data_IF_221473051226
#
_entry.id   IF_221473051226
#
_cell.length_a   1.000
_cell.length_b   1.000
_cell.length_c   1.000
_cell.angle_alpha   90.00
_cell.angle_beta   90.00
_cell.angle_gamma   90.00
#
_symmetry.space_group_name_H-M   'P 1'
#
loop_
_entity.id
_entity.type
_entity.pdbx_description
1 polymer ?
#
# COMPACT_ATOMS: atom_id res chain seq x y z
N UNK A 1 -1.12 1.51 3.18
CA UNK A 1 -1.89 0.68 4.00
C UNK A 1 -0.46 0.35 5.22
N UNK A 2 0.00 1.21 5.56
CA UNK A 2 0.83 1.07 6.73
C UNK A 2 0.95 0.43 8.02
N UNK A 3 -0.52 0.65 8.76
CA UNK A 3 -1.38 -0.37 10.02
C UNK A 3 -0.43 -0.97 9.98
N UNK A 4 -0.86 -1.83 9.36
CA UNK A 4 -0.59 -4.05 9.20
C UNK A 4 0.43 -4.03 9.54
N UNK A 5 1.55 -3.37 8.30
CA UNK A 5 3.25 -3.91 9.03
C UNK A 5 3.38 -3.59 10.56
N UNK A 6 3.02 -1.78 10.35
CA UNK A 6 3.54 -1.39 11.93
C UNK A 6 3.07 -2.17 13.12
N UNK A 7 2.15 -2.72 13.31
CA UNK A 7 1.84 -3.29 14.73
C UNK A 7 1.67 -4.85 14.16
N UNK A 8 2.25 -5.04 13.44
CA UNK A 8 2.30 -7.00 12.83
C UNK A 8 2.29 -7.82 14.09
N UNK A 9 3.81 -6.94 14.98
CA UNK A 9 4.41 -7.50 16.10
C UNK A 9 3.86 -7.08 17.63
N UNK A 10 2.86 -6.71 17.27
CA UNK A 10 2.43 -5.58 18.43
C UNK A 10 0.65 -6.72 18.70
N UNK A 11 0.13 -6.62 17.89
CA UNK A 11 -1.01 -7.51 17.84
C UNK A 11 -1.32 -8.52 17.09
N UNK A 12 -1.72 -9.79 17.13
CA UNK A 12 -1.95 -11.00 16.60
C UNK A 12 -2.67 -10.93 15.53
N UNK A 13 -2.07 -11.67 14.14
CA UNK A 13 -2.68 -11.60 13.03
C UNK A 13 -4.47 -12.06 13.26
N UNK A 14 -4.77 -13.00 14.26
CA UNK A 14 -5.90 -13.19 14.23
C UNK A 14 -6.64 -12.11 14.55
N UNK A 15 -6.66 -11.19 15.99
CA UNK A 15 -7.22 -10.15 16.17
C UNK A 15 -7.08 -9.50 15.68
N UNK A 16 -6.27 -8.96 14.65
CA UNK A 16 -6.15 -7.62 13.22
C UNK A 16 -7.12 -7.93 12.16
N UNK A 17 -7.60 -9.25 12.19
CA UNK A 17 -8.10 -10.23 10.74
C UNK A 17 -9.53 -9.91 11.17
N UNK A 18 -9.80 -10.44 12.36
CA UNK A 18 -10.89 -10.01 12.80
C UNK A 18 -11.82 -8.40 12.88
N UNK A 19 -11.15 -7.62 13.17
CA UNK A 19 -11.00 -6.36 13.90
C UNK A 19 -11.43 -5.80 12.15
N UNK A 20 -10.45 -6.26 11.23
CA UNK A 20 -10.59 -6.03 9.82
C UNK A 20 -11.46 -6.49 8.76
N UNK A 21 -12.27 -7.24 9.78
CA UNK A 21 -13.37 -8.23 9.15
C UNK A 21 -12.85 -9.13 7.52
N UNK A 22 -11.76 -9.38 7.61
CA UNK A 22 -10.55 -10.08 6.29
C UNK A 22 -10.54 -11.46 6.74
N UNK A 23 -10.74 -12.53 5.87
CA UNK A 23 -9.96 -13.61 6.11
C UNK A 23 -8.68 -13.43 6.13
N UNK A 24 -8.31 -14.50 7.48
CA UNK A 24 -7.05 -14.69 7.97
C UNK A 24 -6.16 -15.05 6.91
N UNK A 25 -6.25 -15.64 6.18
CA UNK A 25 -5.27 -16.40 4.48
C UNK A 25 -5.26 -14.92 3.94
N UNK A 26 -6.48 -14.11 3.61
CA UNK A 26 -6.31 -12.68 2.73
C UNK A 26 -5.27 -12.21 3.42
N UNK A 27 -5.29 -11.97 4.66
CA UNK A 27 -3.97 -11.07 5.60
C UNK A 27 -2.96 -11.48 5.68
N UNK A 28 -2.38 -12.62 5.62
CA UNK A 28 -1.55 -13.29 5.51
C UNK A 28 -0.71 -13.44 3.53
N UNK A 29 -1.81 -13.35 2.71
CA UNK A 29 -1.31 -12.72 1.46
C UNK A 29 -1.14 -11.38 1.43
N UNK A 30 -2.10 -10.71 1.93
CA UNK A 30 -1.40 -8.97 1.74
C UNK A 30 -0.06 -9.24 2.38
N UNK A 31 0.49 -9.54 3.93
CA UNK A 31 1.41 -9.56 4.18
C UNK A 31 2.75 -10.08 3.12
N UNK A 32 2.43 -11.21 2.51
CA UNK A 32 3.53 -11.47 1.54
C UNK A 32 3.88 -11.19 1.10
N UNK A 33 2.76 -10.38 0.25
CA UNK A 33 2.77 -9.67 -1.16
C UNK A 33 3.97 -9.07 -1.38
N UNK A 34 4.51 -8.81 -2.78
CA UNK A 34 5.69 -7.97 -2.72
C UNK A 34 5.08 -6.72 -3.57
N UNK A 35 5.23 -5.77 -2.34
CA UNK A 35 4.94 -4.24 -2.61
C UNK A 35 5.50 -3.56 -3.58
N UNK A 36 4.36 -3.00 -4.57
CA UNK A 36 5.20 -2.34 -5.61
C UNK A 36 5.95 -1.16 -4.92
N UNK A 37 6.94 -0.83 -6.13
CA UNK A 37 7.88 0.21 -5.55
C UNK A 37 7.22 0.97 -5.13
N UNK A 38 6.34 1.76 -5.70
CA UNK A 38 5.13 3.04 -5.29
C UNK A 38 4.33 2.63 -4.17
N UNK A 39 3.82 1.73 -3.46
CA UNK A 39 3.24 1.54 -2.33
C UNK A 39 4.72 2.04 -1.18
N UNK A 40 5.88 1.90 -1.72
CA UNK A 40 7.10 2.21 -0.16
C UNK A 40 6.54 3.59 -0.42
N UNK A 41 6.13 4.63 -1.23
CA UNK A 41 6.12 6.05 -1.33
C UNK A 41 5.13 6.71 -1.05
N UNK A 42 4.70 7.90 -0.61
CA UNK A 42 3.47 8.44 0.14
C UNK A 42 2.60 8.95 -1.47
N UNK A 43 1.12 8.11 -1.51
CA UNK A 43 0.61 8.10 -2.41
C UNK A 43 0.04 10.04 -2.82
N UNK A 44 0.67 10.96 -2.26
CA UNK A 44 0.42 12.43 -2.65
C UNK A 44 1.73 12.41 -4.03
N UNK A 45 2.92 12.33 -3.39
CA UNK A 45 4.11 12.23 -3.94
C UNK A 45 3.88 11.52 -5.33
N UNK A 46 3.47 10.62 -5.28
CA UNK A 46 3.15 9.41 -6.42
C UNK A 46 2.37 10.02 -7.40
N UNK A 47 1.28 10.50 -6.96
CA UNK A 47 0.33 10.59 -7.62
C UNK A 47 0.94 12.45 -8.30
N UNK A 48 1.67 13.10 -7.82
CA UNK A 48 2.36 14.37 -8.29
C UNK A 48 3.41 14.55 -9.35
N UNK A 49 4.16 13.13 -8.97
CA UNK A 49 5.30 12.58 -10.18
C UNK A 49 4.47 12.21 -11.46
N UNK A 50 3.41 11.60 -11.23
CA UNK A 50 2.47 11.01 -12.64
C UNK A 50 2.14 11.90 -13.00
N UNK A 51 1.29 13.48 -12.45
CA UNK A 51 0.67 14.29 -13.16
C UNK A 51 1.77 15.67 -13.64
N UNK A 52 2.79 15.08 -13.23
CA UNK A 52 4.01 16.05 -14.09
C UNK A 52 4.59 15.49 -14.93
N UNK A 53 4.78 14.38 -15.31
CA UNK A 53 4.20 13.22 -16.84
C UNK A 53 4.11 13.29 -17.53
N UNK A 54 3.01 12.97 -17.38
CA UNK A 54 1.27 13.13 -18.40
C UNK A 54 1.65 14.54 -18.54
N UNK A 55 2.00 15.73 -17.70
CA UNK A 55 2.08 17.15 -18.83
C UNK A 55 3.12 17.10 -19.31
N UNK A 56 4.33 16.80 -19.32
CA UNK A 56 5.57 16.29 -20.14
C UNK A 56 5.57 16.47 -21.34
N UNK A 57 4.32 15.19 -21.30
CA UNK A 57 4.67 14.55 -23.00
C UNK A 57 3.10 15.08 -23.52
N UNK A 58 2.38 16.17 -22.75
CA UNK A 58 1.49 17.05 -23.28
C UNK A 58 2.06 18.19 -24.16
N UNK A 59 2.73 18.41 -24.11
CA UNK A 59 3.42 19.92 -24.85
C UNK A 59 4.53 19.36 -25.56
N UNK A 60 4.89 18.52 -25.54
CA UNK A 60 6.16 17.68 -26.60
C UNK A 60 5.00 17.66 -28.49
N UNK A 61 4.20 17.82 -28.36
CA UNK A 61 3.75 18.25 -30.28
C UNK A 61 3.47 19.31 -30.46
#
# INVERSE_FOLDING_TARGET
MMFMEMYRFEFSIRSMAEVLEVSRSGFYQFLKRSKNVLEKYDPELVEFIKSMSQNLFAHSN
#
